data_IF_629408182432
#
_entry.id   IF_629408182432
#
_cell.length_a   1.000
_cell.length_b   1.000
_cell.length_c   1.000
_cell.angle_alpha   90.00
_cell.angle_beta   90.00
_cell.angle_gamma   90.00
#
_symmetry.space_group_name_H-M   'P 1'
#
loop_
_entity.id
_entity.type
_entity.pdbx_description
1 polymer ?
#
# COMPACT_ATOMS: atom_id res chain seq x y z
N UNK A 1 18.45 2.08 -37.86
CA UNK A 1 18.61 2.76 -35.94
C UNK A 1 17.73 3.36 -35.74
N UNK A 2 16.50 3.31 -34.76
CA UNK A 2 15.85 4.21 -34.46
C UNK A 2 16.10 4.89 -33.67
N UNK A 3 16.29 6.64 -33.53
CA UNK A 3 17.03 7.72 -33.33
C UNK A 3 16.83 7.88 -31.57
N UNK A 4 17.94 8.21 -31.08
CA UNK A 4 18.28 9.05 -30.08
C UNK A 4 16.91 9.78 -29.32
N UNK A 5 16.81 9.43 -28.14
CA UNK A 5 15.15 10.51 -28.01
C UNK A 5 16.26 11.50 -27.04
N UNK A 6 15.95 12.86 -27.12
CA UNK A 6 16.32 13.62 -26.64
C UNK A 6 16.12 14.06 -24.96
N UNK A 7 16.88 14.25 -24.00
CA UNK A 7 16.97 14.64 -22.65
C UNK A 7 15.79 15.85 -22.53
N UNK A 8 14.72 14.89 -22.00
CA UNK A 8 13.44 16.15 -21.72
C UNK A 8 12.12 15.82 -22.21
N UNK A 9 12.02 14.59 -23.14
CA UNK A 9 10.49 14.10 -23.75
C UNK A 9 9.60 13.16 -22.43
N UNK A 10 8.72 13.87 -22.39
CA UNK A 10 8.01 13.33 -21.47
C UNK A 10 7.16 12.10 -22.35
N UNK A 11 7.74 10.48 -21.14
CA UNK A 11 7.19 9.35 -22.21
C UNK A 11 6.02 8.51 -22.12
N UNK A 12 5.12 9.27 -22.60
CA UNK A 12 3.47 8.91 -21.89
C UNK A 12 3.28 7.66 -21.77
N UNK A 13 4.18 6.70 -22.14
CA UNK A 13 4.23 5.39 -22.48
C UNK A 13 4.80 4.59 -20.58
N UNK A 14 5.90 5.23 -21.05
CA UNK A 14 6.60 4.34 -19.58
C UNK A 14 6.09 5.37 -18.37
N UNK A 15 5.70 6.36 -18.18
CA UNK A 15 4.49 7.58 -17.22
C UNK A 15 3.50 6.24 -16.81
N UNK A 16 3.07 5.81 -18.33
CA UNK A 16 1.34 4.95 -18.18
C UNK A 16 2.02 3.83 -17.14
N UNK A 17 3.07 3.15 -17.81
CA UNK A 17 3.64 1.43 -17.27
C UNK A 17 3.59 1.68 -15.53
N UNK A 18 4.17 3.03 -14.95
CA UNK A 18 4.65 3.50 -13.95
C UNK A 18 3.81 3.73 -13.07
N UNK A 19 2.60 3.96 -13.96
CA UNK A 19 1.37 3.99 -13.05
C UNK A 19 0.17 3.27 -12.95
N UNK A 20 0.47 1.83 -14.17
CA UNK A 20 -0.58 0.63 -13.47
C UNK A 20 0.48 -0.45 -12.79
N UNK A 21 1.72 -0.43 -12.23
CA UNK A 21 2.20 -1.02 -11.67
C UNK A 21 2.12 -0.30 -9.58
N UNK A 22 2.01 1.12 -10.04
CA UNK A 22 1.56 1.66 -9.06
C UNK A 22 0.18 1.14 -8.35
N UNK A 23 -0.88 1.28 -9.40
CA UNK A 23 -2.28 0.84 -9.08
C UNK A 23 -2.53 -0.59 -8.57
N UNK A 24 -1.90 -1.32 -9.26
CA UNK A 24 -1.78 -2.83 -8.98
C UNK A 24 -1.20 -3.66 -7.93
N UNK A 25 -0.36 -2.57 -7.12
CA UNK A 25 0.32 -2.51 -5.24
C UNK A 25 -0.64 -1.89 -4.78
N UNK A 26 -1.11 -0.71 -4.86
CA UNK A 26 -2.19 -0.26 -4.14
C UNK A 26 -3.30 -0.01 -3.91
N UNK A 27 -3.94 -0.96 -4.88
CA UNK A 27 -5.30 -0.95 -5.00
C UNK A 27 -5.90 -2.34 -3.76
N UNK A 28 -5.35 -3.30 -4.12
CA UNK A 28 -5.14 -4.34 -2.95
C UNK A 28 -4.97 -4.08 -1.18
N UNK A 29 -4.11 -3.43 -1.11
CA UNK A 29 -3.79 -2.74 -0.33
C UNK A 29 -4.46 -1.95 0.92
N UNK A 30 -4.80 -1.19 -0.22
CA UNK A 30 -6.55 -0.47 0.08
C UNK A 30 -7.37 -0.91 0.52
N UNK A 31 -7.85 -2.00 -0.70
CA UNK A 31 -9.18 -3.03 -0.34
C UNK A 31 -8.77 -4.03 1.06
N UNK A 32 -7.70 -4.39 1.67
CA UNK A 32 -7.40 -5.41 2.70
C UNK A 32 -7.95 -4.12 3.91
N UNK A 33 -7.26 -2.36 3.70
CA UNK A 33 -7.51 -1.99 4.77
C UNK A 33 -8.96 -1.45 4.92
N UNK A 34 -9.62 -0.98 4.05
CA UNK A 34 -10.97 -0.71 4.33
C UNK A 34 -11.83 -1.92 4.54
N UNK A 35 -12.17 -3.06 4.05
CA UNK A 35 -12.21 -4.42 4.84
C UNK A 35 -12.09 -4.60 6.15
N UNK A 36 -10.68 -4.72 6.80
CA UNK A 36 -10.64 -4.76 8.08
C UNK A 36 -11.28 -3.50 8.72
N UNK A 37 -11.01 -1.89 8.61
CA UNK A 37 -11.65 -0.68 9.38
C UNK A 37 -12.97 -1.50 9.25
N UNK A 38 -14.22 -1.42 7.82
CA UNK A 38 -15.04 -2.08 7.79
C UNK A 38 -15.69 -2.92 8.90
N UNK A 39 -15.16 -4.15 8.64
CA UNK A 39 -15.43 -5.34 9.22
C UNK A 39 -15.50 -5.07 10.96
N UNK A 40 -14.53 -4.18 11.08
CA UNK A 40 -14.66 -3.75 12.93
C UNK A 40 -15.82 -2.92 13.20
N UNK A 41 -16.09 -1.95 12.52
CA UNK A 41 -17.03 -1.04 12.72
C UNK A 41 -18.54 -1.83 12.65
N UNK A 42 -18.82 -2.83 11.88
CA UNK A 42 -19.79 -3.74 11.82
C UNK A 42 -20.07 -4.74 12.42
N UNK A 43 -18.75 -5.44 12.82
CA UNK A 43 -18.87 -6.20 14.58
C UNK A 43 -19.12 -5.43 15.91
N UNK A 44 -18.59 -4.15 15.71
CA UNK A 44 -18.45 -3.25 17.18
C UNK A 44 -20.36 -3.05 17.81
N UNK A 45 -20.48 -2.84 16.19
CA UNK A 45 -22.22 -2.24 16.25
C UNK A 45 -23.32 -2.82 16.09
N UNK A 46 -23.09 -4.22 15.53
CA UNK A 46 -24.49 -4.87 15.27
C UNK A 46 -23.81 -6.35 16.07
N UNK A 47 -23.18 -6.48 16.44
CA UNK A 47 -22.87 -8.11 17.26
C UNK A 47 -22.22 -7.37 18.90
N UNK A 48 -22.78 -8.35 19.67
CA UNK A 48 -21.99 -8.23 21.50
C UNK A 48 -20.37 -8.86 21.17
N UNK A 49 -20.00 -9.10 20.02
CA UNK A 49 -18.54 -10.34 20.41
C UNK A 49 -17.81 -9.49 20.44
N UNK A 50 -17.65 -8.40 20.47
CA UNK A 50 -16.47 -7.24 20.72
C UNK A 50 -16.20 -7.17 22.19
N UNK A 51 -17.58 -6.58 23.07
CA UNK A 51 -17.83 -7.14 24.62
C UNK A 51 -17.63 -8.09 25.18
N UNK A 52 -17.10 -9.58 24.92
CA UNK A 52 -17.15 -10.86 25.47
C UNK A 52 -15.32 -10.55 25.83
N UNK A 53 -15.25 -10.60 27.32
CA UNK A 53 -13.62 -10.74 27.88
C UNK A 53 -13.29 -11.67 27.54
N UNK A 54 -12.13 -11.39 27.47
CA UNK A 54 -10.82 -12.23 27.03
C UNK A 54 -9.56 -12.65 28.41
N UNK A 55 -9.42 -11.86 28.50
CA UNK A 55 -9.02 -12.29 29.82
C UNK A 55 -8.88 -10.68 30.78
N UNK A 56 -8.89 -11.28 32.47
CA UNK A 56 -8.83 -9.62 33.20
C UNK A 56 -9.71 -8.13 32.78
N UNK A 57 -10.84 -8.17 31.95
CA UNK A 57 -10.97 -6.81 31.48
C UNK A 57 -11.13 -6.53 30.83
N UNK A 58 -9.78 -7.17 29.39
CA UNK A 58 -9.85 -6.95 28.27
C UNK A 58 -10.47 -7.83 27.36
N UNK A 59 -11.38 -6.85 26.79
CA UNK A 59 -12.40 -7.26 25.82
C UNK A 59 -11.53 -7.85 24.54
N UNK A 60 -12.58 -8.54 23.31
CA UNK A 60 -12.22 -8.76 22.11
C UNK A 60 -11.70 -7.51 21.23
N UNK A 61 -12.67 -6.36 21.60
CA UNK A 61 -12.17 -5.18 21.12
C UNK A 61 -10.46 -4.83 20.77
N UNK A 62 -9.94 -5.14 22.32
CA UNK A 62 -8.64 -4.52 22.08
C UNK A 62 -7.68 -5.17 21.70
N UNK A 63 -8.03 -6.59 20.95
CA UNK A 63 -6.95 -7.91 20.17
C UNK A 63 -7.37 -7.28 19.07
N UNK A 64 -8.71 -6.76 18.88
CA UNK A 64 -8.68 -6.54 17.18
C UNK A 64 -8.09 -5.19 17.12
N UNK A 65 -8.22 -4.05 17.94
CA UNK A 65 -7.06 -2.85 17.76
C UNK A 65 -5.87 -3.04 18.01
N UNK A 66 -5.47 -3.96 18.62
CA UNK A 66 -3.86 -4.33 18.27
C UNK A 66 -3.79 -4.93 17.26
N UNK A 67 -4.59 -5.69 16.35
CA UNK A 67 -4.04 -6.16 15.28
C UNK A 67 -4.07 -5.41 13.86
N UNK A 68 -4.88 -4.59 14.16
CA UNK A 68 -5.16 -3.29 13.31
C UNK A 68 -3.88 -2.18 12.92
N UNK A 69 -3.35 -2.36 14.30
CA UNK A 69 -2.04 -1.37 14.47
C UNK A 69 -0.90 -2.04 13.63
N UNK A 70 -0.82 -3.12 13.72
CA UNK A 70 0.21 -4.46 13.24
C UNK A 70 -0.19 -4.49 11.50
N UNK A 71 -1.50 -4.25 11.03
CA UNK A 71 -2.24 -4.43 9.90
C UNK A 71 -1.55 -3.32 9.03
N UNK A 72 -1.42 -2.07 9.82
CA UNK A 72 -1.05 -0.52 9.05
C UNK A 72 0.38 -0.62 9.44
N UNK A 73 0.98 -0.95 10.32
CA UNK A 73 2.89 -1.05 10.26
C UNK A 73 3.16 -2.02 8.46
N UNK A 74 2.36 -3.21 8.53
CA UNK A 74 2.60 -4.32 8.10
C UNK A 74 2.60 -3.82 6.57
N UNK A 75 1.17 -2.75 6.26
CA UNK A 75 0.41 -2.49 4.84
C UNK A 75 1.60 -1.28 4.47
N UNK A 76 2.04 -0.20 4.84
CA UNK A 76 3.00 0.62 5.33
C UNK A 76 4.22 0.25 4.96
N UNK A 77 4.58 -0.88 5.76
CA UNK A 77 6.19 -1.26 5.64
C UNK A 77 6.46 -1.86 4.16
N UNK A 78 5.20 -2.25 3.64
CA UNK A 78 5.12 -3.31 2.40
C UNK A 78 5.26 -2.14 1.33
N UNK A 79 4.28 -1.35 1.17
CA UNK A 79 4.06 -0.50 0.40
C UNK A 79 6.11 0.54 -0.19
N UNK A 80 6.07 0.66 1.08
CA UNK A 80 7.57 1.41 1.11
C UNK A 80 8.40 1.04 0.45
N UNK A 81 8.84 -0.38 0.79
CA UNK A 81 9.50 -1.39 0.00
C UNK A 81 9.01 -1.37 -1.54
N UNK A 82 8.05 -2.16 -1.50
CA UNK A 82 7.52 -2.19 -3.03
C UNK A 82 7.73 -1.20 -3.84
N UNK A 83 7.24 0.14 -3.48
CA UNK A 83 7.53 1.48 -4.07
C UNK A 83 8.69 1.73 -4.42
N UNK A 84 9.51 1.46 -3.46
CA UNK A 84 11.14 1.72 -3.79
C UNK A 84 11.75 1.04 -5.08
N UNK A 85 11.17 -0.26 -4.64
CA UNK A 85 11.43 -1.13 -5.98
C UNK A 85 10.83 -0.80 -7.50
N UNK A 86 9.59 -0.30 -7.37
CA UNK A 86 9.27 0.21 -8.44
C UNK A 86 10.49 1.31 -9.00
N UNK A 87 10.13 2.49 -7.93
CA UNK A 87 11.08 3.32 -8.66
C UNK A 87 12.84 3.03 -9.09
N UNK A 88 13.33 2.33 -8.33
CA UNK A 88 14.50 2.00 -8.93
C UNK A 88 14.49 1.07 -10.29
N UNK A 89 13.34 0.60 -10.84
CA UNK A 89 13.35 0.38 -12.29
C UNK A 89 13.15 1.05 -13.21
N UNK A 90 12.98 2.35 -12.60
CA UNK A 90 12.38 3.33 -13.43
C UNK A 90 13.48 4.12 -13.53
N UNK A 91 14.38 4.49 -12.91
CA UNK A 91 15.27 5.91 -12.71
C UNK A 91 16.77 5.30 -13.90
N UNK A 92 16.90 4.42 -14.67
CA UNK A 92 18.08 4.11 -15.68
C UNK A 92 18.63 5.10 -16.56
N UNK A 93 17.10 6.11 -16.66
CA UNK A 93 17.39 7.01 -18.45
C UNK A 93 18.42 8.40 -17.78
N UNK A 94 18.71 8.77 -16.66
CA UNK A 94 19.05 9.77 -16.19
C UNK A 94 20.31 9.97 -15.86
N UNK A 95 20.98 9.39 -16.21
CA UNK A 95 22.44 9.27 -15.64
C UNK A 95 23.35 9.77 -17.26
N UNK A 96 22.76 9.78 -18.37
CA UNK A 96 23.66 10.14 -19.65
C UNK A 96 23.91 11.21 -19.75
N UNK A 97 23.27 12.85 -19.15
CA UNK A 97 23.35 13.80 -19.94
C UNK A 97 24.51 14.36 -18.99
N UNK A 98 25.12 14.31 -18.24
CA UNK A 98 26.46 14.70 -17.82
C UNK A 98 27.96 14.17 -18.16
N UNK A 99 27.92 14.28 -18.76
CA UNK A 99 29.49 13.82 -19.93
C UNK A 99 29.60 14.33 -21.41
#
# INVERSE_FOLDING_TARGET
>A
MPPSTPPGEFNAEQYRELESARKKLVTPLVIITAVAFWAQQIITNFTGWMDGAVFAGMSWAYLYAFALFFLVIAVTTYYRRQMAAIEAKYKPSQTGAEQ
#
